data_IF_937753000289
#
_entry.id   IF_937753000289
#
_cell.length_a   1.000
_cell.length_b   1.000
_cell.length_c   1.000
_cell.angle_alpha   90.00
_cell.angle_beta   90.00
_cell.angle_gamma   90.00
#
_symmetry.space_group_name_H-M   'P 1'
#
loop_
_entity.id
_entity.type
_entity.pdbx_description
1 polymer ?
#
# COMPACT_ATOMS: atom_id res chain seq x y z
N UNK A 1 7.87 56.88 -40.66
CA UNK A 1 9.15 57.02 -39.64
C UNK A 1 8.50 56.08 -37.95
N UNK A 2 10.38 55.48 -38.23
CA UNK A 2 10.53 55.25 -36.45
C UNK A 2 9.44 54.36 -35.45
N UNK A 3 10.14 53.84 -34.47
CA UNK A 3 11.63 53.16 -34.29
C UNK A 3 11.80 52.00 -33.52
N UNK A 4 12.86 51.55 -33.68
CA UNK A 4 13.43 50.30 -33.22
C UNK A 4 13.57 50.06 -31.34
N UNK A 5 13.62 49.47 -30.96
CA UNK A 5 13.75 49.28 -29.63
C UNK A 5 14.12 47.68 -29.19
N UNK A 6 14.89 46.76 -29.75
CA UNK A 6 15.27 45.48 -28.70
C UNK A 6 16.56 45.99 -28.15
N UNK A 7 16.05 45.72 -26.54
CA UNK A 7 16.51 46.13 -25.71
C UNK A 7 17.01 44.69 -24.82
N UNK A 8 18.85 44.54 -25.52
CA UNK A 8 19.41 43.56 -25.15
C UNK A 8 19.51 43.53 -23.10
N UNK A 9 19.18 41.80 -22.62
CA UNK A 9 19.38 41.77 -21.14
C UNK A 9 20.75 40.93 -21.11
N UNK A 10 21.51 41.85 -20.82
CA UNK A 10 22.79 41.10 -20.23
C UNK A 10 22.62 39.90 -18.97
N UNK A 11 22.67 39.08 -18.71
CA UNK A 11 22.71 37.40 -17.71
C UNK A 11 24.09 37.59 -17.21
N UNK A 12 23.37 37.77 -15.87
CA UNK A 12 24.56 37.86 -14.72
C UNK A 12 25.54 36.07 -14.59
N UNK A 13 26.64 36.45 -14.64
CA UNK A 13 27.76 35.19 -14.72
C UNK A 13 27.58 34.10 -13.13
N UNK A 14 27.43 33.19 -13.34
CA UNK A 14 27.83 32.04 -12.33
C UNK A 14 28.94 32.29 -11.49
N UNK A 15 28.42 32.38 -9.95
CA UNK A 15 29.63 32.27 -8.99
C UNK A 15 30.69 31.04 -9.05
N UNK A 16 31.99 31.54 -8.35
CA UNK A 16 33.08 30.03 -8.35
C UNK A 16 32.66 28.88 -7.69
N UNK A 17 32.53 27.68 -8.18
CA UNK A 17 32.65 26.43 -7.55
C UNK A 17 33.62 26.28 -6.99
N UNK A 18 33.67 26.08 -5.09
CA UNK A 18 34.53 26.11 -3.93
C UNK A 18 34.63 24.50 -4.40
N UNK A 19 35.76 23.58 -4.67
CA UNK A 19 35.67 22.42 -4.77
C UNK A 19 36.20 21.87 -3.25
N UNK A 20 35.85 21.38 -2.46
CA UNK A 20 36.26 20.80 -1.39
C UNK A 20 36.29 19.16 -1.25
N UNK A 21 37.57 18.50 -1.85
CA UNK A 21 38.02 17.23 -1.17
C UNK A 21 37.81 16.86 -0.13
N UNK A 22 36.76 16.12 0.60
CA UNK A 22 37.17 15.76 2.11
C UNK A 22 37.10 13.96 1.70
N UNK A 23 38.42 13.61 1.04
CA UNK A 23 38.75 12.52 1.30
C UNK A 23 38.22 12.20 3.46
N UNK A 24 37.22 11.16 2.87
CA UNK A 24 37.26 10.43 4.74
C UNK A 24 37.08 9.03 3.97
N UNK A 25 38.40 8.26 4.08
CA UNK A 25 38.92 7.20 3.82
C UNK A 25 38.56 6.34 5.20
N UNK A 26 38.26 4.54 4.79
CA UNK A 26 37.74 3.94 5.87
C UNK A 26 36.68 3.64 6.55
N UNK A 27 35.83 2.68 7.12
CA UNK A 27 36.08 1.51 7.11
C UNK A 27 35.43 0.42 6.51
N UNK A 28 36.25 -0.72 6.44
CA UNK A 28 35.06 -1.52 5.43
C UNK A 28 34.83 -2.53 7.21
N UNK A 29 33.48 -1.98 6.83
CA UNK A 29 32.41 -3.33 8.29
C UNK A 29 32.59 -4.43 7.92
N UNK A 30 33.28 -5.57 8.25
CA UNK A 30 32.94 -7.01 8.43
C UNK A 30 32.12 -7.45 8.07
N UNK A 31 31.22 -8.11 7.05
CA UNK A 31 30.37 -8.76 6.96
C UNK A 31 30.70 -10.10 7.62
N UNK A 32 29.97 -10.56 8.36
CA UNK A 32 30.03 -11.98 8.88
C UNK A 32 29.14 -12.78 7.93
N UNK A 33 29.89 -13.61 6.76
CA UNK A 33 29.19 -14.21 6.17
C UNK A 33 27.96 -15.77 6.51
N UNK A 34 27.19 -16.13 5.34
CA UNK A 34 25.76 -16.38 6.03
C UNK A 34 26.11 -17.70 7.13
N UNK A 35 25.83 -18.38 8.08
CA UNK A 35 25.23 -19.35 9.04
C UNK A 35 24.26 -20.56 7.47
N UNK A 36 25.03 -20.85 7.23
CA UNK A 36 24.17 -22.27 6.52
C UNK A 36 23.82 -23.10 7.31
N UNK A 37 22.30 -23.47 6.90
CA UNK A 37 21.76 -24.62 7.88
C UNK A 37 22.49 -25.65 6.41
N UNK A 38 22.89 -26.78 7.29
CA UNK A 38 22.87 -28.01 6.65
C UNK A 38 21.75 -28.84 7.08
N UNK A 39 20.97 -28.58 6.25
CA UNK A 39 19.58 -29.87 6.65
C UNK A 39 19.03 -30.36 5.63
N UNK A 40 19.81 -31.19 5.17
CA UNK A 40 19.53 -32.70 4.34
C UNK A 40 18.23 -32.92 3.84
N UNK A 41 18.45 -32.91 2.64
CA UNK A 41 16.92 -32.91 1.50
C UNK A 41 15.67 -34.40 2.65
N UNK A 42 14.81 -33.83 2.91
CA UNK A 42 14.17 -35.36 2.79
C UNK A 42 13.42 -35.35 1.14
N UNK A 43 13.83 -36.92 0.98
CA UNK A 43 13.24 -37.27 -0.53
C UNK A 43 11.81 -37.68 0.50
N UNK A 44 10.47 -37.35 0.40
CA UNK A 44 9.61 -38.10 -0.25
C UNK A 44 8.99 -38.40 -1.54
N UNK A 45 9.28 -39.39 -2.11
CA UNK A 45 8.81 -39.70 -3.04
C UNK A 45 7.32 -39.53 -3.81
N UNK A 46 6.88 -39.13 -5.39
CA UNK A 46 5.46 -38.50 -4.87
C UNK A 46 4.56 -40.14 -5.04
N UNK A 47 3.19 -40.01 -4.45
CA UNK A 47 2.15 -41.31 -4.65
C UNK A 47 1.09 -40.79 -4.73
N UNK A 48 0.73 -40.85 -6.20
CA UNK A 48 -0.33 -41.00 -6.71
C UNK A 48 -2.13 -40.40 -6.43
N UNK A 49 -2.34 -39.92 -7.64
CA UNK A 49 -3.63 -40.09 -8.21
C UNK A 49 -4.87 -39.39 -7.94
N UNK A 50 -5.41 -38.05 -8.79
CA UNK A 50 -6.83 -37.61 -8.34
C UNK A 50 -8.08 -38.28 -8.73
N UNK A 51 -8.82 -38.29 -8.55
CA UNK A 51 -10.08 -38.87 -8.79
C UNK A 51 -11.36 -38.00 -7.78
N UNK A 52 -12.33 -37.76 -8.71
CA UNK A 52 -13.54 -36.56 -8.45
C UNK A 52 -14.86 -36.85 -7.57
N UNK A 53 -15.30 -36.16 -6.99
CA UNK A 53 -16.82 -36.01 -6.78
C UNK A 53 -17.70 -36.84 -7.22
N UNK A 54 -18.96 -36.47 -6.96
CA UNK A 54 -19.39 -36.35 -5.82
C UNK A 54 -21.30 -37.56 -5.22
N UNK A 55 -21.41 -37.01 -3.86
CA UNK A 55 -22.57 -37.87 -3.74
C UNK A 55 -23.84 -36.50 -2.39
N UNK A 56 -24.86 -36.62 -3.11
CA UNK A 56 -25.94 -35.49 -2.56
C UNK A 56 -27.15 -35.83 -1.55
N UNK A 57 -26.85 -35.68 -0.42
CA UNK A 57 -28.00 -35.70 0.18
C UNK A 57 -28.11 -34.59 1.13
N UNK A 58 -29.80 -33.51 0.85
CA UNK A 58 -30.18 -32.51 1.50
C UNK A 58 -31.11 -32.84 2.68
N UNK A 59 -31.86 -32.28 3.47
CA UNK A 59 -32.06 -32.47 4.73
C UNK A 59 -33.53 -33.36 4.92
N UNK A 60 -34.31 -33.40 5.98
CA UNK A 60 -35.73 -33.40 6.65
C UNK A 60 -35.73 -32.19 7.40
N UNK A 61 -36.58 -31.48 7.50
CA UNK A 61 -36.95 -30.00 7.58
C UNK A 61 -38.37 -31.20 8.26
N UNK A 62 -39.27 -30.66 9.82
CA UNK A 62 -40.66 -31.30 9.73
C UNK A 62 -40.68 -30.30 11.41
N UNK A 63 -41.87 -29.75 11.35
CA UNK A 63 -42.74 -28.75 12.10
C UNK A 63 -42.93 -28.51 13.37
N UNK A 64 -43.46 -27.11 13.87
CA UNK A 64 -43.88 -26.94 14.97
C UNK A 64 -45.21 -27.19 14.85
N UNK A 65 -46.33 -26.87 15.62
CA UNK A 65 -46.57 -26.56 17.28
C UNK A 65 -47.69 -27.22 18.12
N UNK A 66 -47.79 -27.09 19.44
CA UNK A 66 -49.07 -26.56 19.71
C UNK A 66 -49.02 -25.47 21.17
N UNK A 67 -50.50 -25.36 21.30
CA UNK A 67 -50.75 -23.93 21.84
C UNK A 67 -50.74 -24.29 23.22
N UNK A 68 -50.48 -23.11 24.48
CA UNK A 68 -51.70 -22.68 25.53
C UNK A 68 -51.91 -23.18 26.64
N UNK A 69 -51.02 -22.00 27.40
CA UNK A 69 -52.49 -21.40 28.38
C UNK A 69 -51.76 -20.73 29.40
N UNK A 70 -52.28 -19.42 29.19
CA UNK A 70 -52.04 -18.16 30.31
C UNK A 70 -53.23 -18.50 30.99
N UNK A 71 -53.09 -18.34 32.83
CA UNK A 71 -54.13 -16.84 32.82
C UNK A 71 -53.23 -15.80 33.39
N UNK A 72 -52.81 -14.67 33.42
CA UNK A 72 -53.14 -13.40 33.97
C UNK A 72 -53.38 -12.62 35.45
N UNK A 73 -51.93 -12.43 36.12
CA UNK A 73 -52.12 -11.73 37.08
C UNK A 73 -51.15 -10.61 36.75
N UNK A 74 -51.76 -9.63 36.90
CA UNK A 74 -51.61 -7.80 37.14
C UNK A 74 -51.84 -7.45 37.92
N UNK A 75 -51.07 -5.86 38.54
CA UNK A 75 -49.61 -5.59 38.39
C UNK A 75 -49.18 -4.72 39.70
N UNK A 76 -47.71 -4.99 40.44
CA UNK A 76 -46.90 -4.34 41.12
C UNK A 76 -45.85 -3.33 40.56
N UNK A 77 -46.45 -2.17 40.20
CA UNK A 77 -45.71 -0.99 39.58
C UNK A 77 -45.05 -1.32 40.87
N UNK A 78 -43.43 -0.64 41.20
CA UNK A 78 -42.82 0.60 41.62
C UNK A 78 -42.08 1.78 40.64
N UNK A 79 -42.16 2.46 40.94
CA UNK A 79 -41.90 4.00 40.35
C UNK A 79 -40.41 4.18 39.59
N UNK A 80 -41.29 4.95 38.21
CA UNK A 80 -40.46 5.45 37.27
C UNK A 80 -38.89 5.99 37.90
N UNK A 81 -37.80 5.53 37.56
CA UNK A 81 -36.32 5.94 37.76
C UNK A 81 -36.11 6.47 36.38
N UNK A 82 -35.97 7.82 36.35
CA UNK A 82 -35.35 8.10 35.10
C UNK A 82 -34.10 7.41 34.70
N UNK A 83 -34.46 6.98 33.46
CA UNK A 83 -33.00 6.07 32.61
C UNK A 83 -31.90 7.10 32.69
N UNK A 84 -30.98 6.98 33.15
CA UNK A 84 -29.28 7.42 33.15
C UNK A 84 -28.77 6.31 32.38
N UNK A 85 -28.96 6.15 31.19
CA UNK A 85 -28.24 5.27 30.34
C UNK A 85 -26.88 6.37 30.25
N UNK A 86 -25.97 6.48 30.94
CA UNK A 86 -24.73 7.50 30.88
C UNK A 86 -23.86 6.50 28.98
N UNK A 87 -23.76 7.12 28.01
CA UNK A 87 -23.00 6.36 26.94
C UNK A 87 -21.86 5.87 27.68
N UNK A 88 -21.47 4.81 27.78
CA UNK A 88 -20.04 4.73 28.09
C UNK A 88 -19.20 4.91 26.75
N UNK A 89 -18.21 6.22 26.89
CA UNK A 89 -17.83 6.51 26.03
C UNK A 89 -16.95 5.35 25.07
N UNK A 90 -16.87 5.38 23.86
CA UNK A 90 -16.19 4.20 23.19
C UNK A 90 -14.83 4.44 23.37
N UNK A 91 -14.13 3.07 23.61
CA UNK A 91 -12.68 3.08 23.71
C UNK A 91 -12.05 4.19 22.26
N UNK A 92 -11.40 4.73 22.86
CA UNK A 92 -10.58 5.43 21.83
C UNK A 92 -9.96 4.88 20.75
N UNK A 93 -10.44 4.84 19.58
CA UNK A 93 -9.75 3.71 18.86
C UNK A 93 -8.61 4.40 17.83
N UNK A 94 -7.65 4.08 18.49
CA UNK A 94 -6.09 4.05 18.11
C UNK A 94 -5.59 3.32 16.53
N UNK A 95 -6.12 4.54 15.92
CA UNK A 95 -5.60 4.78 14.37
C UNK A 95 -4.92 5.97 14.49
N UNK A 96 -3.68 6.22 14.16
CA UNK A 96 -3.38 7.31 14.11
C UNK A 96 -4.14 8.07 12.91
N UNK A 97 -4.85 8.72 12.63
CA UNK A 97 -5.72 9.30 11.87
C UNK A 97 -4.32 10.75 11.42
N UNK A 98 -3.96 10.06 10.64
CA UNK A 98 -3.42 11.75 10.24
C UNK A 98 -3.74 12.81 10.18
N UNK A 99 -3.47 13.83 10.51
CA UNK A 99 -4.12 15.12 10.58
C UNK A 99 -4.17 15.89 9.22
N UNK A 100 -5.43 16.87 8.88
CA UNK A 100 -5.66 16.89 7.67
C UNK A 100 -5.00 17.89 6.70
N UNK A 101 -3.71 18.17 7.18
CA UNK A 101 -2.13 18.83 6.79
C UNK A 101 -1.29 17.73 6.57
N UNK A 102 -1.20 16.66 7.23
CA UNK A 102 -0.23 15.57 7.09
C UNK A 102 -1.15 15.12 5.62
N UNK A 103 -2.48 14.68 5.52
CA UNK A 103 -3.13 13.73 4.58
C UNK A 103 -2.71 14.84 3.58
N UNK A 104 -3.32 16.21 3.49
CA UNK A 104 -2.76 16.65 2.35
C UNK A 104 -1.44 16.68 1.93
N UNK A 105 -0.16 16.75 2.42
CA UNK A 105 1.09 16.53 2.29
C UNK A 105 1.19 14.98 2.02
N UNK A 106 0.89 14.23 2.26
CA UNK A 106 0.94 12.07 2.25
C UNK A 106 0.35 12.24 0.53
N UNK A 107 -0.96 13.12 0.31
CA UNK A 107 -1.57 13.09 -1.37
C UNK A 107 -1.27 13.75 -1.99
N UNK A 108 0.06 15.14 -1.57
CA UNK A 108 1.05 15.66 -2.78
C UNK A 108 2.15 14.68 -3.18
N UNK A 109 2.87 13.68 -2.01
CA UNK A 109 3.98 13.09 -2.19
C UNK A 109 3.60 11.99 -2.93
N UNK A 110 2.09 11.54 -2.87
CA UNK A 110 2.29 10.23 -3.54
C UNK A 110 1.55 10.34 -4.87
N UNK A 111 0.99 11.78 -5.29
CA UNK A 111 0.76 11.76 -6.97
C UNK A 111 2.03 12.11 -7.19
N UNK A 112 2.80 12.75 -6.56
CA UNK A 112 4.45 12.96 -7.19
C UNK A 112 5.60 11.58 -7.49
N UNK A 113 5.02 10.57 -6.30
CA UNK A 113 5.69 9.18 -6.95
C UNK A 113 4.83 8.44 -7.57
N UNK A 114 3.60 8.32 -7.93
CA UNK A 114 3.07 7.90 -8.98
C UNK A 114 3.37 8.80 -10.29
N UNK A 115 3.14 10.04 -10.63
CA UNK A 115 3.76 10.38 -11.51
C UNK A 115 5.45 9.99 -12.06
N UNK A 116 6.04 10.11 -11.31
CA UNK A 116 7.27 10.06 -11.38
C UNK A 116 7.67 8.42 -12.34
N UNK A 117 6.95 7.64 -11.51
CA UNK A 117 7.21 5.80 -11.44
C UNK A 117 6.71 5.81 -13.33
N UNK A 118 5.68 6.42 -13.35
CA UNK A 118 4.59 6.43 -14.80
C UNK A 118 5.47 6.95 -15.90
N UNK A 119 6.49 8.26 -15.38
CA UNK A 119 7.01 8.98 -16.42
C UNK A 119 8.39 7.97 -16.70
N UNK A 120 9.04 6.99 -15.36
CA UNK A 120 10.22 6.38 -15.91
C UNK A 120 9.51 4.95 -16.61
N UNK A 121 8.40 4.41 -16.50
CA UNK A 121 7.76 3.20 -17.46
C UNK A 121 7.76 4.23 -18.72
N UNK A 122 7.46 5.04 -18.91
CA UNK A 122 7.41 5.46 -20.35
C UNK A 122 8.54 5.07 -21.22
N UNK A 123 9.68 4.87 -20.37
CA UNK A 123 11.00 4.60 -21.17
C UNK A 123 11.22 3.11 -21.93
N UNK A 124 10.12 2.48 -21.43
CA UNK A 124 10.09 1.26 -21.76
C UNK A 124 9.18 1.04 -22.96
N UNK A 125 8.33 1.76 -23.04
CA UNK A 125 7.76 1.70 -24.51
C UNK A 125 8.34 1.71 -25.88
N UNK A 126 8.03 0.28 -26.65
CA UNK A 126 8.82 0.58 -27.81
C UNK A 126 10.38 -0.52 -27.90
N UNK A 127 10.45 -0.87 -26.24
CA UNK A 127 11.86 -1.44 -26.40
C UNK A 127 11.55 -2.73 -25.73
N UNK A 128 12.62 -3.78 -26.29
CA UNK A 128 12.39 -5.45 -26.45
C UNK A 128 12.82 -5.57 -24.79
N UNK A 129 12.46 -6.03 -24.11
CA UNK A 129 12.64 -6.42 -22.10
C UNK A 129 13.35 -7.69 -22.24
N UNK A 130 13.96 -8.27 -21.49
CA UNK A 130 14.17 -9.42 -21.25
C UNK A 130 13.43 -9.78 -19.88
N UNK A 131 13.09 -10.99 -19.38
CA UNK A 131 12.14 -11.61 -18.35
C UNK A 131 12.22 -10.98 -17.27
N UNK A 132 13.37 -10.53 -16.62
CA UNK A 132 13.78 -9.57 -15.25
C UNK A 132 13.20 -8.31 -15.28
N UNK A 133 13.70 -7.57 -16.93
CA UNK A 133 12.98 -6.00 -17.10
C UNK A 133 10.95 -5.97 -16.71
N UNK A 134 10.64 -7.32 -17.56
CA UNK A 134 9.33 -7.40 -18.01
C UNK A 134 8.98 -7.51 -15.79
N UNK A 135 9.46 -8.80 -15.29
CA UNK A 135 9.29 -8.92 -13.90
C UNK A 135 9.10 -7.98 -13.11
N UNK A 136 9.87 -6.48 -13.35
CA UNK A 136 10.17 -5.38 -12.56
C UNK A 136 8.93 -4.40 -13.54
N UNK A 137 8.79 -4.60 -14.78
CA UNK A 137 7.67 -3.69 -15.11
C UNK A 137 6.40 -3.96 -14.63
N UNK A 138 5.86 -5.27 -13.87
CA UNK A 138 4.33 -5.89 -13.80
C UNK A 138 4.64 -5.37 -12.63
N UNK A 139 5.77 -5.73 -11.52
CA UNK A 139 5.76 -5.46 -10.22
C UNK A 139 5.37 -3.68 -10.18
N UNK A 140 6.24 -3.05 -10.74
CA UNK A 140 5.70 -1.54 -10.60
C UNK A 140 4.45 -0.91 -11.18
N UNK A 141 3.77 -2.08 -11.92
CA UNK A 141 1.94 -1.78 -12.23
C UNK A 141 1.59 -1.97 -11.08
N UNK A 142 1.33 -3.24 -10.70
CA UNK A 142 0.93 -3.94 -9.40
C UNK A 142 0.70 -2.94 -8.06
N UNK A 143 2.26 -2.13 -7.72
CA UNK A 143 2.30 -1.10 -6.74
C UNK A 143 1.46 0.50 -7.07
N UNK A 144 1.54 0.73 -8.40
CA UNK A 144 1.11 1.78 -8.62
C UNK A 144 -0.32 1.59 -8.77
N UNK A 145 -1.36 0.60 -8.97
CA UNK A 145 -2.60 0.10 -8.88
C UNK A 145 -3.00 -0.11 -7.32
N UNK A 146 -2.62 -0.41 -6.52
CA UNK A 146 -2.31 -0.44 -5.24
C UNK A 146 -2.40 0.79 -4.51
N UNK A 147 -1.36 1.63 -4.82
CA UNK A 147 -1.37 2.98 -4.86
C UNK A 147 -2.46 3.77 -4.67
N UNK A 148 -3.02 4.01 -5.73
CA UNK A 148 -4.20 4.43 -6.48
C UNK A 148 -5.67 3.57 -5.66
N UNK A 149 -5.67 2.48 -5.14
CA UNK A 149 -6.86 2.58 -4.17
C UNK A 149 -6.39 2.40 -3.26
N UNK A 150 -5.70 2.27 -2.21
CA UNK A 150 -5.40 3.11 -1.04
C UNK A 150 -5.50 4.75 -1.05
N UNK A 151 -4.89 5.45 -2.03
CA UNK A 151 -5.27 6.65 -2.11
C UNK A 151 -7.17 6.87 -2.29
N UNK A 152 -7.42 6.26 -3.49
CA UNK A 152 -9.19 6.15 -3.10
C UNK A 152 -10.10 6.28 -2.04
N UNK A 153 -9.28 5.35 -1.08
CA UNK A 153 -10.26 4.44 0.00
C UNK A 153 -9.59 5.61 1.41
N UNK A 154 -8.88 6.92 0.68
CA UNK A 154 -8.30 7.81 1.65
C UNK A 154 -6.89 7.38 2.75
N UNK A 155 -6.77 6.34 2.49
CA UNK A 155 -4.92 5.95 3.09
C UNK A 155 -4.07 5.75 2.10
N UNK A 156 -4.08 7.48 2.65
CA UNK A 156 -2.94 8.18 2.17
C UNK A 156 -1.61 8.02 2.49
N UNK A 157 -1.24 7.56 3.35
CA UNK A 157 -0.05 6.93 4.20
C UNK A 157 0.44 5.36 3.38
N UNK A 158 -0.66 4.24 3.40
CA UNK A 158 -0.24 3.44 2.66
C UNK A 158 -0.01 3.64 1.08
N UNK A 159 -0.94 4.71 0.87
CA UNK A 159 -0.71 4.84 -0.66
C UNK A 159 0.65 5.70 -1.24
N UNK A 160 0.91 6.03 -0.46
CA UNK A 160 2.03 6.84 -0.75
C UNK A 160 3.76 5.68 -0.56
N UNK A 161 3.62 4.85 0.60
CA UNK A 161 4.51 4.00 0.80
C UNK A 161 4.40 2.97 -0.52
N UNK A 162 3.40 2.68 -1.22
CA UNK A 162 3.12 1.97 -2.58
C UNK A 162 3.41 2.82 -3.63
N UNK A 163 2.93 4.07 -3.54
CA UNK A 163 3.63 4.86 -4.69
C UNK A 163 5.50 5.09 -4.43
N UNK A 164 6.03 4.87 -3.55
CA UNK A 164 7.38 5.25 -3.13
C UNK A 164 7.82 4.00 -3.95
N UNK A 165 7.44 2.59 -3.65
CA UNK A 165 8.28 1.14 -4.02
C UNK A 165 8.04 1.25 -5.48
N UNK A 166 6.67 1.61 -5.84
CA UNK A 166 6.82 1.87 -7.77
C UNK A 166 7.49 2.99 -8.28
N UNK A 167 7.83 3.70 -7.62
CA UNK A 167 8.93 4.58 -8.13
C UNK A 167 10.45 4.35 -8.20
N UNK A 168 10.75 4.25 -6.81
CA UNK A 168 12.23 3.10 -6.89
C UNK A 168 12.28 2.03 -8.23
N UNK A 169 11.67 1.20 -7.86
CA UNK A 169 11.60 0.03 -8.88
C UNK A 169 11.36 0.58 -10.19
N UNK A 170 10.75 1.70 -10.20
CA UNK A 170 11.00 2.53 -12.09
C UNK A 170 11.98 2.91 -12.26
N UNK A 171 12.62 3.25 -11.48
CA UNK A 171 14.07 3.91 -11.17
C UNK A 171 14.96 2.67 -11.53
N UNK A 172 14.66 1.87 -10.92
CA UNK A 172 15.83 0.14 -11.08
C UNK A 172 15.69 -0.14 -12.75
N UNK A 173 14.25 0.18 -13.03
CA UNK A 173 13.53 -0.47 -14.24
C UNK A 173 14.84 0.51 -15.28
N UNK A 174 14.59 1.55 -15.35
CA UNK A 174 14.96 2.47 -16.28
C UNK A 174 16.65 2.43 -16.19
N UNK A 175 17.15 1.76 -15.70
CA UNK A 175 18.70 1.86 -14.82
C UNK A 175 19.01 0.49 -15.60
N UNK A 176 18.23 -0.42 -15.60
CA UNK A 176 18.19 -1.55 -16.43
C UNK A 176 18.12 -1.76 -17.68
N UNK A 177 17.79 -0.81 -18.70
CA UNK A 177 17.16 -0.65 -19.74
C UNK A 177 18.79 -0.43 -20.57
#
# INVERSE_FOLDING_TARGET
MSGAGCRKRAAPAPPPVVIVPSASESQPSTQPAPAEPKTKPAETKPATTPKPSPELVVPPAKKSPPHSTTPRTAPVEPPATPAETTPKPAPPRMSPRLSPAEQAEYERKTNAAIAAAEKNMQTTYGKQLNAAQSDLLEKVRGFLGQAREAARAGDWQRAHNLAQKAQVLSVELVNSL
#
